data_IF_741791492494
#
_entry.id   IF_741791492494
#
_cell.length_a   1.000
_cell.length_b   1.000
_cell.length_c   1.000
_cell.angle_alpha   90.00
_cell.angle_beta   90.00
_cell.angle_gamma   90.00
#
_symmetry.space_group_name_H-M   'P 1'
#
loop_
_entity.id
_entity.type
_entity.pdbx_description
1 polymer ?
#
# COMPACT_ATOMS: atom_id res chain seq x y z
N UNK A 1 -7.59 15.21 -14.37
CA UNK A 1 -8.76 14.74 -13.36
C UNK A 1 -7.15 13.92 -12.52
N UNK A 2 -7.65 14.50 -11.14
CA UNK A 2 -6.97 13.78 -10.10
C UNK A 2 -7.62 13.49 -9.14
N UNK A 3 -7.30 12.65 -8.26
CA UNK A 3 -8.73 11.97 -6.68
C UNK A 3 -7.43 11.59 -5.85
N UNK A 4 -7.69 11.88 -5.09
CA UNK A 4 -6.40 11.49 -3.57
C UNK A 4 -7.05 10.30 -3.04
N UNK A 5 -6.12 9.06 -2.87
CA UNK A 5 -6.74 8.31 -2.33
C UNK A 5 -6.77 8.02 -1.02
N UNK A 6 -7.25 7.61 0.17
CA UNK A 6 -7.13 6.94 1.58
C UNK A 6 -5.71 5.96 1.48
N UNK A 7 -5.00 5.99 2.67
CA UNK A 7 -4.35 4.77 2.54
C UNK A 7 -3.72 5.09 4.41
N UNK A 8 -3.76 4.05 5.21
CA UNK A 8 -2.78 3.84 6.44
C UNK A 8 -1.65 5.46 6.52
N UNK A 9 -2.55 6.36 7.68
CA UNK A 9 -1.52 7.60 7.49
C UNK A 9 0.25 7.21 7.60
N UNK A 10 0.25 6.26 8.92
CA UNK A 10 1.76 6.10 8.97
C UNK A 10 2.64 4.77 8.02
N UNK A 11 1.83 4.86 6.45
CA UNK A 11 2.29 3.52 5.56
C UNK A 11 2.83 2.45 6.64
N UNK A 12 1.56 1.94 7.47
CA UNK A 12 1.84 0.87 8.56
C UNK A 12 1.75 -0.29 7.69
N UNK A 13 1.92 -1.43 9.11
CA UNK A 13 0.81 -2.71 8.85
C UNK A 13 0.02 -3.18 10.02
N UNK A 14 -0.80 -1.88 10.41
CA UNK A 14 -1.80 -2.45 11.13
C UNK A 14 -2.75 -3.04 10.40
N UNK A 15 -2.78 -3.09 9.45
CA UNK A 15 -4.06 -4.09 8.74
C UNK A 15 -3.96 -5.75 8.86
N UNK A 16 -2.88 -5.99 9.13
CA UNK A 16 -2.21 -7.36 9.66
C UNK A 16 -2.40 -7.42 11.22
N UNK A 17 -2.74 -6.40 11.84
CA UNK A 17 -2.58 -6.82 13.23
C UNK A 17 -4.29 -7.32 13.73
N UNK A 18 -4.10 -8.34 14.88
CA UNK A 18 -5.70 -8.60 15.47
C UNK A 18 -6.36 -6.89 16.09
N UNK A 19 -5.44 -6.17 16.26
CA UNK A 19 -6.20 -5.33 17.20
C UNK A 19 -6.79 -4.60 16.23
N UNK A 20 -7.81 -4.16 16.04
CA UNK A 20 -8.72 -3.18 15.16
C UNK A 20 -8.51 -1.90 15.18
N UNK A 21 -8.63 -1.38 16.38
CA UNK A 21 -8.61 0.31 16.37
C UNK A 21 -7.47 0.97 15.77
N UNK A 22 -6.24 0.51 15.90
CA UNK A 22 -4.88 1.03 14.88
C UNK A 22 -5.00 1.23 13.78
N UNK A 23 -5.68 0.39 12.87
CA UNK A 23 -6.29 0.10 11.64
C UNK A 23 -6.99 1.71 11.41
N UNK A 24 -7.93 1.04 11.91
CA UNK A 24 -9.14 2.66 11.58
C UNK A 24 -8.93 3.89 11.93
N UNK A 25 -8.45 4.08 13.36
CA UNK A 25 -7.44 5.19 13.40
C UNK A 25 -6.61 5.79 12.45
N UNK A 26 -5.77 5.15 11.71
CA UNK A 26 -4.46 5.47 10.94
C UNK A 26 -5.64 5.86 9.80
N UNK A 27 -6.37 4.62 9.12
CA UNK A 27 -7.02 5.49 7.94
C UNK A 27 -7.92 6.57 8.25
N UNK A 28 -8.92 6.74 9.28
CA UNK A 28 -9.37 8.24 9.57
C UNK A 28 -8.82 9.36 9.79
N UNK A 29 -7.56 9.09 10.55
CA UNK A 29 -6.27 10.29 10.45
C UNK A 29 -5.76 10.17 9.03
N UNK A 30 -6.03 9.80 8.11
CA UNK A 30 -5.22 10.28 6.79
C UNK A 30 -6.31 10.32 6.33
N UNK A 31 -7.75 9.80 6.10
CA UNK A 31 -8.72 10.90 5.51
C UNK A 31 -8.85 12.51 5.94
N UNK A 32 -8.71 12.57 7.23
CA UNK A 32 -9.30 13.92 7.42
C UNK A 32 -7.90 14.96 6.99
N UNK A 33 -6.83 14.40 7.25
CA UNK A 33 -5.54 15.28 6.13
C UNK A 33 -5.91 15.41 4.93
N UNK A 34 -6.54 14.66 4.29
CA UNK A 34 -6.47 15.32 3.08
C UNK A 34 -7.51 15.95 2.73
N UNK A 35 -8.95 15.25 3.75
CA UNK A 35 -9.91 17.02 3.47
C UNK A 35 -9.29 17.98 4.37
N UNK A 36 -8.42 17.91 5.02
CA UNK A 36 -7.91 19.10 5.61
C UNK A 36 -7.04 19.86 4.52
N UNK A 37 -6.30 19.54 3.86
CA UNK A 37 -5.14 19.98 2.95
C UNK A 37 -6.20 20.18 1.45
N UNK A 38 -6.74 19.45 1.18
CA UNK A 38 -7.70 19.36 -0.37
C UNK A 38 -9.14 19.89 -0.58
N UNK A 39 -9.55 19.85 0.19
CA UNK A 39 -11.09 20.09 0.93
C UNK A 39 -12.29 18.75 0.46
N UNK A 40 -11.58 17.95 0.15
CA UNK A 40 -12.31 17.31 -0.33
C UNK A 40 -11.95 15.43 0.73
N UNK A 41 -13.16 14.70 1.09
CA UNK A 41 -12.67 13.74 1.80
C UNK A 41 -12.62 12.56 0.84
N UNK A 42 -11.33 11.83 0.81
CA UNK A 42 -11.36 10.40 -0.33
C UNK A 42 -12.35 9.62 0.20
N UNK A 43 -12.68 8.71 -1.32
CA UNK A 43 -13.70 7.86 -1.46
C UNK A 43 -12.79 6.18 -1.68
N UNK A 44 -12.26 6.79 -2.34
CA UNK A 44 -11.57 5.41 -3.01
C UNK A 44 -10.28 4.94 -2.01
N UNK A 45 -10.00 3.93 -1.54
CA UNK A 45 -8.94 3.45 -0.46
C UNK A 45 -7.82 2.55 -1.11
N UNK A 46 -6.61 2.49 -0.73
CA UNK A 46 -5.41 2.00 -1.37
C UNK A 46 -4.27 1.71 -0.21
N UNK A 47 -4.41 0.20 0.64
CA UNK A 47 -3.61 -0.17 1.94
C UNK A 47 -2.39 -0.19 1.28
N UNK A 48 -1.64 0.01 2.24
CA UNK A 48 0.12 -0.06 2.38
C UNK A 48 0.61 -1.08 1.51
N UNK A 49 1.36 -0.81 0.95
CA UNK A 49 1.68 -1.84 -0.42
C UNK A 49 0.93 -3.00 -0.85
N UNK A 50 0.00 -2.26 -1.17
CA UNK A 50 -1.51 -2.73 -1.87
C UNK A 50 -1.72 -4.34 -1.42
N UNK A 51 -1.56 -4.21 0.30
CA UNK A 51 -1.59 -5.07 1.05
C UNK A 51 -3.43 -5.25 1.18
N UNK A 52 -4.29 -6.51 0.63
CA UNK A 52 -5.71 -6.86 0.89
C UNK A 52 -5.78 -8.16 1.14
N UNK A 53 -6.63 -8.37 1.85
CA UNK A 53 -7.64 -9.62 1.78
C UNK A 53 -9.14 -9.69 2.41
N UNK A 54 -10.34 -10.32 2.38
CA UNK A 54 -11.44 -9.95 2.02
C UNK A 54 -11.60 -9.52 3.61
N UNK A 55 -11.11 -9.84 4.84
CA UNK A 55 -11.21 -8.61 6.07
C UNK A 55 -10.80 -7.83 6.04
N UNK A 56 -9.61 -7.22 5.36
CA UNK A 56 -9.51 -6.21 4.85
C UNK A 56 -10.42 -4.96 4.27
N UNK A 57 -10.96 -5.64 3.40
CA UNK A 57 -12.13 -4.94 2.25
C UNK A 57 -13.12 -5.17 3.45
N UNK A 58 -13.75 -5.87 4.01
CA UNK A 58 -14.66 -5.70 5.19
C UNK A 58 -14.43 -4.40 6.38
N UNK A 59 -13.46 -4.36 6.55
CA UNK A 59 -12.90 -3.92 7.74
C UNK A 59 -12.61 -1.94 7.33
N UNK A 60 -12.42 -2.16 5.85
CA UNK A 60 -12.60 -0.82 4.95
C UNK A 60 -14.22 -0.13 4.92
N UNK A 61 -14.43 -1.07 4.24
CA UNK A 61 -16.06 -1.21 4.01
C UNK A 61 -17.26 -0.58 4.80
N UNK A 62 -16.63 -0.79 6.15
CA UNK A 62 -17.24 -0.23 7.85
C UNK A 62 -16.58 1.24 7.86
N UNK A 63 -15.77 1.74 7.17
CA UNK A 63 -15.01 2.74 7.19
C UNK A 63 -16.14 3.51 6.38
N UNK A 64 -16.82 3.29 5.38
CA UNK A 64 -17.34 4.20 4.46
C UNK A 64 -17.11 4.37 2.82
N UNK A 65 -15.65 3.29 2.81
CA UNK A 65 -15.26 3.20 1.52
C UNK A 65 -15.94 2.14 0.80
N UNK A 66 -16.36 2.34 -0.64
CA UNK A 66 -16.78 1.64 -1.43
C UNK A 66 -15.48 1.07 -2.85
N UNK A 67 -14.39 2.16 -3.49
CA UNK A 67 -13.71 1.47 -4.15
C UNK A 67 -12.40 1.16 -3.44
N UNK A 68 -12.01 0.28 -3.55
CA UNK A 68 -10.42 -0.26 -3.04
C UNK A 68 -9.71 -0.67 -4.04
N UNK A 69 -8.34 -0.25 -4.25
CA UNK A 69 -7.29 -0.54 -5.10
C UNK A 69 -6.18 -1.74 -4.64
N UNK A 70 -6.15 -2.59 -5.30
CA UNK A 70 -4.99 -3.37 -5.07
C UNK A 70 -4.48 -4.18 -5.90
N UNK A 71 -3.41 -5.25 -5.52
CA UNK A 71 -2.91 -5.99 -6.55
C UNK A 71 -3.56 -7.27 -7.22
N UNK A 72 -2.92 -7.00 -8.45
CA UNK A 72 -3.75 -8.16 -9.68
C UNK A 72 -2.88 -9.68 -9.46
N UNK A 73 -2.76 -10.16 -8.22
CA UNK A 73 -1.84 -11.65 -8.41
C UNK A 73 -2.05 -12.83 -8.98
N UNK A 74 -1.34 -13.20 -9.81
CA UNK A 74 -1.76 -13.60 -10.71
C UNK A 74 -2.76 -15.35 -9.94
N UNK A 75 -1.87 -16.00 -8.94
CA UNK A 75 -2.77 -16.88 -7.92
C UNK A 75 -4.02 -17.06 -7.36
N UNK A 76 -4.36 -15.29 -7.16
CA UNK A 76 -5.64 -14.75 -7.14
C UNK A 76 -6.99 -15.06 -7.98
N UNK A 77 -6.27 -14.43 -9.07
CA UNK A 77 -6.88 -14.25 -10.07
C UNK A 77 -7.25 -15.83 -10.75
N UNK A 78 -6.38 -16.13 -11.14
CA UNK A 78 -6.89 -17.58 -12.25
C UNK A 78 -6.75 -17.53 -13.31
N UNK A 79 -7.77 -17.31 -13.67
CA UNK A 79 -8.70 -17.10 -15.08
C UNK A 79 -8.90 -16.05 -15.84
N UNK A 80 -9.26 -15.21 -14.13
CA UNK A 80 -10.02 -13.55 -14.33
C UNK A 80 -9.05 -12.60 -14.39
N UNK A 81 -9.70 -11.91 -15.62
CA UNK A 81 -9.08 -10.76 -16.20
C UNK A 81 -8.63 -9.37 -15.20
N UNK A 82 -7.76 -8.91 -14.79
CA UNK A 82 -7.48 -7.74 -14.01
C UNK A 82 -8.12 -6.43 -14.49
N UNK A 83 -8.53 -6.30 -15.71
CA UNK A 83 -9.20 -5.26 -16.60
C UNK A 83 -10.76 -4.91 -16.52
N UNK A 84 -11.49 -5.50 -15.51
CA UNK A 84 -12.58 -5.38 -14.76
C UNK A 84 -12.50 -5.13 -13.57
N UNK A 85 -13.85 -4.45 -13.49
CA UNK A 85 -13.95 -4.16 -12.15
C UNK A 85 -14.54 -5.37 -11.28
N UNK A 86 -14.05 -5.49 -10.72
CA UNK A 86 -14.41 -6.82 -9.16
C UNK A 86 -15.36 -6.26 -8.03
N UNK A 87 -15.80 -7.51 -7.13
CA UNK A 87 -16.35 -6.51 -5.85
C UNK A 87 -16.03 -7.88 -4.65
N UNK A 88 -16.31 -7.35 -3.76
CA UNK A 88 -16.08 -7.77 -2.72
C UNK A 88 -16.92 -9.01 -2.13
N UNK A 89 -16.35 -10.55 -1.92
CA UNK A 89 -17.60 -11.79 -1.88
C UNK A 89 -18.29 -11.30 -0.91
N UNK A 90 -18.48 -10.85 -0.23
CA UNK A 90 -19.62 -10.75 0.59
C UNK A 90 -20.44 -9.20 0.66
N UNK A 91 -20.15 -8.82 -0.09
CA UNK A 91 -20.39 -7.04 0.00
C UNK A 91 -20.17 -6.05 -1.61
N UNK A 92 -21.07 -6.75 -2.41
CA UNK A 92 -21.19 -6.45 -4.09
C UNK A 92 -21.39 -4.67 -3.85
N UNK A 93 -21.35 -3.63 -3.10
CA UNK A 93 -21.20 -2.36 -3.25
C UNK A 93 -19.73 -2.54 -3.27
N UNK A 94 -18.67 -2.55 -2.62
CA UNK A 94 -17.77 -2.88 -2.39
C UNK A 94 -16.96 -3.22 -4.23
N UNK A 95 -16.27 -1.99 -4.39
CA UNK A 95 -15.73 -2.05 -5.88
C UNK A 95 -14.05 -2.27 -5.99
N UNK A 96 -13.90 -3.40 -6.39
CA UNK A 96 -11.82 -3.78 -6.76
C UNK A 96 -11.63 -3.41 -8.09
N UNK A 97 -10.36 -2.70 -7.97
CA UNK A 97 -10.27 -2.69 -8.74
C UNK A 97 -8.07 -3.21 -8.54
N UNK A 98 -8.11 -3.77 -9.63
CA UNK A 98 -6.68 -4.53 -9.63
C UNK A 98 -5.78 -4.43 -10.53
N UNK A 99 -4.81 -4.25 -9.34
CA UNK A 99 -3.65 -3.84 -10.88
C UNK A 99 -3.20 -4.75 -11.53
N UNK A 100 -3.49 -4.25 -12.97
CA UNK A 100 -2.73 -4.92 -14.46
C UNK A 100 -1.10 -5.43 -14.30
N UNK A 101 -0.41 -6.42 -13.29
CA UNK A 101 1.03 -6.27 -12.66
C UNK A 101 1.61 -6.02 -14.01
N UNK A 102 1.48 -6.85 -15.11
CA UNK A 102 2.29 -6.92 -15.85
C UNK A 102 2.62 -5.73 -16.85
N UNK A 103 1.77 -5.20 -17.16
CA UNK A 103 1.59 -3.49 -17.71
C UNK A 103 2.54 -2.55 -16.70
N UNK A 104 2.24 -2.41 -15.32
CA UNK A 104 2.87 -1.87 -14.49
C UNK A 104 4.19 -2.17 -14.20
N UNK A 105 4.60 -3.04 -14.40
CA UNK A 105 5.68 -3.98 -13.86
C UNK A 105 7.02 -3.50 -15.25
N UNK A 106 6.26 -3.34 -16.44
CA UNK A 106 6.66 -3.12 -17.70
C UNK A 106 7.56 -1.89 -17.83
N UNK A 107 6.71 -0.66 -16.83
CA UNK A 107 7.16 0.39 -16.79
C UNK A 107 8.50 0.18 -15.43
N UNK A 108 7.74 -0.43 -13.95
CA UNK A 108 8.63 0.60 -12.83
C UNK A 108 9.46 -0.72 -12.87
N UNK A 109 9.88 -1.79 -13.90
CA UNK A 109 11.11 -2.48 -13.64
C UNK A 109 12.00 -2.82 -14.80
N UNK A 110 11.12 -2.77 -16.35
CA UNK A 110 11.80 -3.36 -17.27
C UNK A 110 11.84 -2.37 -18.45
N UNK A 111 11.55 -1.04 -18.27
CA UNK A 111 11.60 0.11 -18.91
C UNK A 111 13.12 0.55 -19.56
N UNK A 112 13.95 0.22 -18.60
CA UNK A 112 15.44 0.33 -18.74
C UNK A 112 16.41 -0.76 -18.95
N UNK A 113 15.69 -1.95 -19.17
CA UNK A 113 16.49 -3.18 -19.21
C UNK A 113 16.77 -3.23 -20.87
N UNK A 114 17.99 -3.21 -20.86
CA UNK A 114 18.44 -3.45 -22.61
C UNK A 114 18.39 -4.83 -22.73
N UNK A 115 18.53 -5.96 -22.01
CA UNK A 115 18.42 -7.57 -21.97
C UNK A 115 17.07 -7.76 -22.57
N UNK A 116 16.29 -6.84 -21.97
CA UNK A 116 14.52 -7.17 -22.60
C UNK A 116 13.88 -7.18 -23.89
N UNK A 117 13.32 -8.62 -24.13
CA UNK A 117 13.06 -8.43 -25.98
C UNK A 117 12.13 -7.38 -25.94
N UNK A 118 11.48 -6.87 -25.10
CA UNK A 118 10.75 -5.64 -25.31
C UNK A 118 11.43 -3.99 -25.61
N UNK A 119 12.34 -4.47 -25.29
CA UNK A 119 13.13 -2.72 -25.37
C UNK A 119 13.60 -2.24 -26.88
N UNK A 120 13.73 -1.02 -27.05
CA UNK A 120 13.04 0.54 -26.26
C UNK A 120 11.41 0.45 -26.14
N UNK A 121 10.67 0.40 -24.79
CA UNK A 121 9.66 0.99 -24.70
C UNK A 121 9.49 2.09 -25.33
N UNK A 122 8.92 2.42 -26.15
CA UNK A 122 8.09 3.69 -26.71
C UNK A 122 6.53 3.91 -26.42
N UNK A 123 6.27 5.04 -26.28
CA UNK A 123 4.61 5.54 -26.06
C UNK A 123 4.16 4.60 -26.10
N UNK A 124 4.00 4.91 -28.19
CA UNK A 124 3.52 4.33 -28.95
C UNK A 124 3.16 3.05 -28.66
N UNK A 125 4.11 2.40 -28.41
CA UNK A 125 4.12 0.72 -28.77
C UNK A 125 3.76 0.24 -27.22
N UNK A 126 3.36 0.81 -26.08
CA UNK A 126 2.60 0.73 -24.70
C UNK A 126 1.45 1.42 -25.23
N UNK A 127 1.14 2.44 -25.79
CA UNK A 127 -0.32 2.56 -26.07
C UNK A 127 -1.10 1.47 -26.95
N UNK A 128 -0.19 1.13 -27.69
CA UNK A 128 -1.15 0.08 -28.37
C UNK A 128 -1.45 -1.42 -27.50
N UNK A 129 -0.59 -1.80 -26.23
CA UNK A 129 -0.81 -2.77 -25.46
C UNK A 129 -1.94 -2.49 -24.78
N UNK A 130 -1.88 -1.42 -24.60
CA UNK A 130 -3.46 -0.84 -23.33
C UNK A 130 -4.69 -0.79 -24.27
N UNK A 131 -4.60 -0.29 -25.42
CA UNK A 131 -5.70 -0.71 -26.38
C UNK A 131 -5.98 -2.15 -26.52
N UNK A 132 -5.04 -2.80 -26.90
CA UNK A 132 -5.27 -4.39 -26.81
C UNK A 132 -5.95 -5.06 -25.90
N UNK A 133 -5.34 -4.68 -24.22
CA UNK A 133 -5.65 -5.11 -23.04
C UNK A 133 -7.31 -4.21 -22.68
N UNK A 134 -7.69 -3.19 -23.28
CA UNK A 134 -9.49 -3.00 -23.48
C UNK A 134 -10.24 -3.35 -23.91
N UNK A 135 -9.25 -4.11 -25.59
CA UNK A 135 -10.22 -4.96 -26.36
C UNK A 135 -10.98 -6.44 -25.26
N UNK A 136 -10.38 -6.56 -24.57
CA UNK A 136 -10.93 -8.09 -23.27
C UNK A 136 -10.78 -7.62 -21.94
N UNK A 137 -11.46 -6.24 -21.95
CA UNK A 137 -11.73 -5.43 -20.98
C UNK A 137 -12.41 -4.11 -20.67
N UNK A 138 -12.79 -3.61 -20.11
CA UNK A 138 -13.19 -2.58 -19.46
C UNK A 138 -12.28 -1.03 -19.12
N UNK A 139 -11.22 -1.30 -18.26
CA UNK A 139 -10.53 -0.88 -17.47
C UNK A 139 -9.08 -1.34 -17.26
N UNK A 140 -7.99 -0.94 -17.71
CA UNK A 140 -6.44 -0.95 -17.35
C UNK A 140 -6.12 -0.03 -16.04
N UNK A 141 -6.14 -0.89 -15.18
CA UNK A 141 -5.14 -0.19 -13.73
C UNK A 141 -3.76 0.19 -13.54
N UNK A 142 -3.15 0.66 -14.18
CA UNK A 142 -1.66 0.99 -13.71
C UNK A 142 -1.19 1.82 -12.46
N UNK A 143 -0.59 0.91 -11.58
CA UNK A 143 -0.12 1.06 -10.14
C UNK A 143 1.42 1.24 -10.56
N UNK A 144 1.97 2.69 -10.42
CA UNK A 144 3.98 2.66 -10.11
C UNK A 144 4.23 3.94 -8.80
N UNK A 145 5.10 3.39 -8.59
CA UNK A 145 5.64 4.51 -7.25
C UNK A 145 6.52 5.80 -8.58
N UNK A 146 6.56 6.83 -7.70
CA UNK A 146 7.11 8.29 -8.60
C UNK A 146 8.58 7.91 -8.44
N UNK A 147 9.28 7.07 -8.29
CA UNK A 147 10.85 7.12 -8.38
C UNK A 147 10.75 5.70 -9.47
N UNK A 148 9.69 5.39 -10.06
CA UNK A 148 9.90 5.03 -11.20
C UNK A 148 10.28 5.87 -12.74
N UNK A 149 9.87 7.19 -12.28
CA UNK A 149 10.32 8.20 -13.02
C UNK A 149 11.61 9.53 -12.30
N UNK A 150 12.35 9.49 -13.13
CA UNK A 150 13.87 10.01 -12.74
C UNK A 150 14.80 9.07 -11.73
N UNK A 151 14.31 7.99 -10.73
CA UNK A 151 15.09 7.25 -9.95
C UNK A 151 15.62 5.73 -10.53
N UNK A 152 14.82 5.04 -10.75
CA UNK A 152 14.49 3.84 -11.02
C UNK A 152 15.22 3.92 -12.90
N UNK A 153 14.16 4.87 -13.49
CA UNK A 153 14.46 4.99 -14.77
C UNK A 153 14.74 6.31 -15.06
N UNK A 154 16.39 6.48 -15.31
CA UNK A 154 17.17 8.02 -15.45
C UNK A 154 16.22 9.01 -16.15
N UNK A 155 16.62 10.26 -16.27
CA UNK A 155 15.84 11.19 -17.46
C UNK A 155 16.50 10.72 -18.95
N UNK A 156 17.62 10.42 -18.80
CA UNK A 156 18.73 9.99 -19.80
C UNK A 156 18.17 8.17 -20.95
N UNK A 157 16.90 7.95 -20.24
CA UNK A 157 16.44 6.84 -20.52
C UNK A 157 15.11 7.05 -21.39
N UNK A 158 14.75 7.98 -21.44
CA UNK A 158 13.66 8.89 -22.21
C UNK A 158 12.21 8.45 -21.65
N UNK A 159 12.59 8.30 -19.70
CA UNK A 159 11.01 8.10 -19.35
C UNK A 159 10.12 8.98 -18.86
N UNK A 160 11.03 10.50 -19.07
CA UNK A 160 9.86 11.52 -19.24
C UNK A 160 9.24 11.91 -20.50
N UNK A 161 9.75 11.52 -21.50
CA UNK A 161 9.38 11.84 -23.19
C UNK A 161 8.38 10.38 -23.03
N UNK A 162 8.38 9.12 -23.20
CA UNK A 162 7.50 8.42 -23.12
C UNK A 162 6.26 8.89 -22.15
N UNK A 163 6.69 9.38 -20.71
CA UNK A 163 5.39 9.85 -19.87
C UNK A 163 4.62 11.10 -20.68
N UNK A 164 5.43 11.85 -21.10
CA UNK A 164 4.79 12.75 -21.99
C UNK A 164 4.08 12.72 -23.32
N UNK A 165 4.48 11.64 -24.08
CA UNK A 165 4.05 11.01 -25.03
C UNK A 165 2.72 10.40 -24.80
N UNK A 166 2.77 9.34 -23.65
CA UNK A 166 1.90 8.05 -23.91
C UNK A 166 0.06 8.44 -23.65
N UNK A 167 0.24 10.03 -23.09
CA UNK A 167 -1.66 10.26 -23.12
C UNK A 167 -2.32 10.59 -24.33
N UNK A 168 -1.22 11.38 -25.45
CA UNK A 168 -1.31 11.38 -26.19
C UNK A 168 -1.88 10.58 -27.73
N UNK A 169 -1.03 9.40 -27.60
CA UNK A 169 -1.33 8.18 -28.18
C UNK A 169 -2.49 7.16 -27.54
N UNK A 170 -2.91 7.74 -26.09
CA UNK A 170 -3.67 7.04 -25.59
C UNK A 170 -5.75 7.80 -26.26
N UNK A 171 -5.50 9.43 -26.14
CA UNK A 171 -5.92 10.42 -26.26
C UNK A 171 -6.89 10.62 -28.04
N UNK A 172 -5.77 9.71 -29.20
CA UNK A 172 -6.10 9.89 -29.95
C UNK A 172 -7.15 9.42 -30.92
N UNK A 173 -7.70 8.35 -30.18
CA UNK A 173 -9.33 8.05 -30.55
C UNK A 173 -10.41 8.45 -29.31
N UNK A 174 -11.19 8.56 -29.89
CA UNK A 174 -12.43 9.46 -28.55
C UNK A 174 -12.73 7.92 -27.84
N UNK A 175 -12.82 6.71 -27.93
CA UNK A 175 -13.48 5.67 -27.37
C UNK A 175 -12.43 5.57 -26.03
N UNK A 176 -11.29 5.75 -26.02
CA UNK A 176 -10.26 6.07 -24.80
C UNK A 176 -10.43 6.99 -23.99
N UNK A 177 -10.02 7.21 -22.38
CA UNK A 177 -10.06 8.18 -21.22
C UNK A 177 -9.23 7.34 -20.19
N UNK A 178 -9.04 8.94 -19.56
CA UNK A 178 -8.47 8.58 -18.54
C UNK A 178 -9.72 9.27 -17.25
N UNK A 179 -9.72 8.02 -16.08
CA UNK A 179 -10.54 7.96 -15.31
C UNK A 179 -10.32 8.23 -14.08
N UNK A 180 -10.66 8.71 -13.15
CA UNK A 180 -10.13 8.41 -11.51
C UNK A 180 -10.89 6.86 -10.95
N UNK A 181 -10.25 6.76 -9.52
CA UNK A 181 -10.85 5.10 -9.11
C UNK A 181 -12.24 5.34 -8.80
N UNK A 182 -13.08 6.50 -8.38
CA UNK A 182 -14.37 6.18 -8.09
C UNK A 182 -15.51 6.52 -9.05
N UNK A 183 -14.61 7.46 -10.49
CA UNK A 183 -15.16 7.16 -11.79
C UNK A 183 -15.19 5.90 -11.94
N UNK A 184 -14.45 5.43 -12.37
CA UNK A 184 -14.42 4.18 -12.61
C UNK A 184 -15.36 3.32 -11.91
N UNK A 185 -15.37 3.23 -10.54
CA UNK A 185 -16.02 2.43 -9.54
C UNK A 185 -17.39 2.42 -9.98
N UNK A 186 -17.92 3.74 -10.15
CA UNK A 186 -19.19 4.82 -10.77
C UNK A 186 -19.86 4.26 -12.37
N UNK A 187 -19.23 4.10 -13.50
CA UNK A 187 -19.07 3.97 -14.84
C UNK A 187 -19.35 2.45 -15.30
N UNK A 188 -18.64 1.65 -14.52
CA UNK A 188 -18.59 0.24 -14.52
C UNK A 188 -18.86 -0.74 -13.55
N UNK A 189 -20.27 -1.30 -14.13
CA UNK A 189 -20.58 -2.35 -13.31
C UNK A 189 -19.88 -3.41 -12.82
N UNK A 190 -19.54 -4.13 -11.48
CA UNK A 190 -18.74 -4.90 -10.72
C UNK A 190 -19.30 -6.61 -12.18
N UNK A 191 -18.12 -7.14 -12.39
CA UNK A 191 -18.36 -8.44 -13.34
C UNK A 191 -18.40 -9.67 -12.50
N UNK A 192 -17.66 -9.48 -11.33
CA UNK A 192 -17.58 -10.75 -10.59
C UNK A 192 -17.03 -10.68 -9.27
N UNK A 193 -17.23 -11.50 -8.24
CA UNK A 193 -16.36 -11.30 -7.15
C UNK A 193 -15.26 -11.75 -6.99
N UNK A 194 -14.33 -11.19 -6.34
CA UNK A 194 -12.93 -11.64 -6.38
C UNK A 194 -12.62 -12.10 -4.90
N UNK A 195 -11.97 -13.53 -4.60
CA UNK A 195 -11.57 -13.59 -3.17
C UNK A 195 -10.59 -13.94 -3.09
N UNK A 196 -9.88 -13.16 -1.62
CA UNK A 196 -9.11 -13.32 -1.07
C UNK A 196 -8.57 -13.43 0.33
N UNK A 197 -8.57 -14.73 0.76
CA UNK A 197 -9.06 -15.38 1.73
C UNK A 197 -7.54 -14.82 2.20
N UNK A 198 -6.22 -15.14 1.94
CA UNK A 198 -5.36 -14.81 2.90
C UNK A 198 -4.48 -13.27 2.02
N UNK A 199 -3.90 -12.26 3.33
CA UNK A 199 -3.13 -11.12 2.95
C UNK A 199 -2.32 -11.57 1.28
N UNK A 200 -2.71 -10.63 0.09
CA UNK A 200 -1.49 -10.47 -0.63
C UNK A 200 -1.04 -9.05 -0.74
N UNK A 201 -0.06 -9.05 -1.78
CA UNK A 201 1.02 -6.77 -1.86
C UNK A 201 1.09 -7.61 -3.38
N UNK A 202 2.13 -6.27 -3.72
CA UNK A 202 2.57 -6.23 -4.56
C UNK A 202 3.58 -6.71 -4.97
N UNK A 203 4.12 -7.64 -4.42
CA UNK A 203 5.76 -7.72 -3.84
C UNK A 203 6.33 -8.98 -3.95
N UNK A 204 7.55 -9.00 -4.91
CA UNK A 204 8.42 -10.54 -5.16
C UNK A 204 6.83 -10.53 -6.24
N UNK A 205 7.54 -12.05 -6.64
CA UNK A 205 6.76 -12.83 -7.78
C UNK A 205 5.82 -13.59 -6.94
N UNK A 206 5.93 -13.81 -5.56
CA UNK A 206 4.68 -14.72 -4.77
C UNK A 206 3.76 -13.93 -4.35
N UNK A 207 3.72 -12.37 -4.67
CA UNK A 207 2.45 -11.36 -4.41
C UNK A 207 2.09 -11.81 -2.64
N UNK A 208 2.70 -11.91 -1.81
CA UNK A 208 2.36 -12.13 -0.33
C UNK A 208 2.82 -11.47 0.31
N UNK A 209 2.62 -11.51 1.83
CA UNK A 209 3.36 -10.20 3.13
C UNK A 209 4.39 -10.95 3.71
N UNK A 210 5.48 -11.76 2.95
CA UNK A 210 6.88 -12.44 3.25
C UNK A 210 7.65 -11.52 3.05
N UNK A 211 7.76 -10.28 2.70
CA UNK A 211 8.69 -8.84 2.88
C UNK A 211 8.74 -8.35 3.71
N UNK A 212 7.76 -8.67 4.79
CA UNK A 212 7.16 -7.88 6.16
C UNK A 212 7.21 -9.26 7.46
N UNK A 213 6.58 -10.05 7.19
CA UNK A 213 5.97 -11.01 7.83
C UNK A 213 6.44 -12.25 7.34
N UNK A 214 7.80 -12.84 7.06
CA UNK A 214 8.63 -13.34 6.75
C UNK A 214 9.62 -14.65 7.59
N UNK A 215 10.06 -13.82 8.65
CA UNK A 215 10.75 -14.43 9.30
C UNK A 215 10.00 -14.14 10.62
N UNK A 216 11.15 -14.62 11.76
CA UNK A 216 10.96 -15.02 13.02
C UNK A 216 11.01 -13.63 13.68
N UNK A 217 11.98 -12.91 13.46
CA UNK A 217 12.21 -11.45 13.53
C UNK A 217 11.44 -10.43 13.39
N UNK A 218 10.36 -10.33 12.08
CA UNK A 218 9.93 -9.29 11.44
C UNK A 218 8.38 -9.63 12.61
N UNK A 219 8.18 -10.64 13.25
CA UNK A 219 6.95 -11.53 13.35
C UNK A 219 6.76 -10.87 15.10
N UNK A 220 8.07 -11.35 15.23
CA UNK A 220 8.44 -10.58 16.97
C UNK A 220 8.53 -9.18 17.22
N UNK A 221 9.42 -8.49 16.43
CA UNK A 221 9.28 -7.20 16.40
C UNK A 221 7.62 -6.46 15.69
N UNK A 222 6.86 -7.13 15.39
CA UNK A 222 5.31 -6.77 14.43
C UNK A 222 4.52 -7.13 16.04
N UNK A 223 4.65 -8.05 16.53
CA UNK A 223 4.14 -8.77 18.02
C UNK A 223 4.41 -7.69 19.62
N UNK A 224 5.58 -7.22 19.61
CA UNK A 224 5.79 -6.58 20.61
C UNK A 224 5.47 -5.06 20.66
N UNK A 225 5.32 -4.65 18.87
CA UNK A 225 4.58 -3.41 18.72
C UNK A 225 3.41 -3.05 19.01
N UNK A 226 2.57 -4.34 18.42
CA UNK A 226 1.35 -3.99 18.36
C UNK A 226 0.66 -4.35 19.90
N UNK A 227 1.31 -5.42 20.56
CA UNK A 227 1.23 -5.34 22.23
C UNK A 227 1.04 -4.01 22.97
N UNK A 228 1.83 -3.14 22.22
CA UNK A 228 1.52 -2.07 23.00
C UNK A 228 0.41 -0.66 22.74
N UNK A 229 -0.22 -1.29 21.75
CA UNK A 229 -1.48 -0.10 21.29
C UNK A 229 -2.36 -0.11 22.62
N UNK A 230 -2.67 -1.29 23.03
CA UNK A 230 -3.98 -0.80 24.16
C UNK A 230 -3.38 0.31 25.14
N UNK A 231 -2.17 0.19 25.82
CA UNK A 231 -1.43 0.76 26.46
C UNK A 231 -1.44 2.42 26.10
N UNK A 232 -0.83 2.75 24.83
CA UNK A 232 -0.49 3.95 23.85
C UNK A 232 -2.71 4.79 23.83
N UNK A 233 -2.96 3.94 23.75
CA UNK A 233 -4.42 4.54 23.63
C UNK A 233 -4.98 5.10 24.71
N UNK A 234 -4.29 4.88 26.53
CA UNK A 234 -4.79 5.28 27.25
C UNK A 234 -3.59 6.15 27.52
N UNK A 235 -2.86 6.93 27.02
CA UNK A 235 -1.67 7.93 27.35
C UNK A 235 -2.36 9.32 26.44
N UNK A 236 -2.35 10.32 27.10
CA UNK A 236 -2.91 11.67 26.40
C UNK A 236 -1.74 12.60 25.87
N UNK A 237 -0.48 11.73 25.47
CA UNK A 237 0.45 13.12 25.11
C UNK A 237 0.85 12.42 23.66
N UNK A 238 0.48 13.30 22.89
CA UNK A 238 0.75 13.22 21.22
C UNK A 238 2.10 13.33 20.62
N UNK A 239 3.07 13.13 21.49
CA UNK A 239 4.30 13.16 21.00
C UNK A 239 4.58 11.46 21.43
N UNK A 240 4.06 10.64 22.36
CA UNK A 240 4.25 9.22 22.14
C UNK A 240 3.25 8.61 21.15
N UNK A 241 2.07 9.41 21.12
CA UNK A 241 1.14 8.69 19.89
C UNK A 241 1.90 9.12 18.08
N UNK A 242 2.63 10.19 18.03
CA UNK A 242 3.33 10.19 17.02
C UNK A 242 4.18 9.24 16.83
N UNK A 243 5.47 9.10 18.18
CA UNK A 243 6.65 8.22 18.17
C UNK A 243 6.08 6.73 17.83
N UNK A 244 4.71 6.28 18.13
CA UNK A 244 3.90 5.18 17.79
C UNK A 244 3.98 5.06 16.47
N UNK A 245 3.15 5.88 15.76
CA UNK A 245 3.05 6.55 14.38
C UNK A 245 4.03 5.90 13.75
N UNK A 246 5.01 6.41 14.17
CA UNK A 246 6.22 6.13 13.09
C UNK A 246 6.83 4.45 13.35
N UNK A 247 6.78 4.36 13.88
CA UNK A 247 7.43 2.51 14.88
C UNK A 247 7.02 1.76 13.78
N UNK A 248 5.13 2.67 13.95
CA UNK A 248 4.44 0.56 12.51
C UNK A 248 4.71 1.25 10.93
N UNK A 249 6.00 1.64 10.73
CA UNK A 249 6.22 2.05 9.37
C UNK A 249 6.84 0.53 8.73
N UNK A 250 5.53 0.43 8.08
CA UNK A 250 6.26 -0.95 7.41
C UNK A 250 7.49 -1.37 7.00
N UNK A 251 8.57 -0.23 6.73
CA UNK A 251 10.06 -0.46 6.01
C UNK A 251 10.50 -0.69 6.98
N UNK A 252 11.05 -0.80 8.77
CA UNK A 252 11.32 -1.06 9.57
C UNK A 252 11.11 -2.52 9.38
N UNK A 253 9.70 -3.35 9.20
CA UNK A 253 9.86 -4.63 8.75
C UNK A 253 10.58 -5.58 7.20
N UNK A 254 10.37 -4.31 6.64
CA UNK A 254 11.09 -4.48 5.49
C UNK A 254 12.47 -4.87 5.69
N UNK A 255 13.21 -4.01 6.34
CA UNK A 255 14.45 -4.42 6.46
C UNK A 255 15.27 -5.20 7.31
N UNK A 256 14.00 -5.66 7.61
CA UNK A 256 14.54 -7.65 8.78
C UNK A 256 14.46 -8.50 7.53
N UNK A 257 14.01 -8.51 6.62
CA UNK A 257 13.55 -9.50 6.11
C UNK A 257 14.76 -9.76 5.24
N UNK A 258 15.01 -11.40 5.56
CA UNK A 258 16.24 -12.12 4.83
C UNK A 258 15.81 -12.86 3.71
N UNK A 259 14.50 -12.39 3.43
CA UNK A 259 14.06 -13.25 1.64
C UNK A 259 14.92 -12.79 0.64
N UNK A 260 15.47 -13.66 0.19
CA UNK A 260 16.57 -13.97 -1.04
C UNK A 260 15.60 -13.08 -2.33
N UNK A 261 15.97 -11.78 -2.89
CA UNK A 261 15.53 -11.05 -3.77
C UNK A 261 16.35 -10.63 -5.01
N UNK A 262 16.00 -10.85 -5.94
CA UNK A 262 16.60 -10.82 -7.23
C UNK A 262 17.42 -10.14 -7.54
N UNK A 263 19.02 -9.96 -8.02
CA UNK A 263 19.91 -9.09 -8.09
C UNK A 263 19.09 -7.56 -8.53
N UNK A 264 18.25 -7.57 -9.19
CA UNK A 264 17.54 -6.22 -9.70
C UNK A 264 16.74 -5.62 -8.30
N UNK A 265 16.19 -6.53 -7.44
CA UNK A 265 15.46 -5.89 -6.56
C UNK A 265 16.34 -5.27 -5.49
N UNK A 266 17.67 -6.48 -5.18
CA UNK A 266 18.58 -5.60 -4.34
C UNK A 266 18.84 -4.06 -4.82
N UNK A 267 19.39 -3.80 -5.93
CA UNK A 267 19.97 -2.74 -6.59
C UNK A 267 18.51 -1.58 -5.79
N UNK A 268 17.44 -2.03 -5.57
CA UNK A 268 16.16 -1.30 -5.80
C UNK A 268 15.75 -0.72 -4.25
N UNK A 269 16.45 -1.93 -3.55
CA UNK A 269 16.26 -2.00 -1.99
C UNK A 269 17.32 -1.09 -1.29
N UNK A 270 16.90 0.10 -0.95
CA UNK A 270 17.88 0.87 0.22
C UNK A 270 17.70 0.67 1.57
N UNK A 271 18.41 -0.20 2.21
CA UNK A 271 18.35 -0.47 3.56
C UNK A 271 19.63 0.53 3.99
N UNK A 272 19.10 1.51 5.25
CA UNK A 272 20.13 2.10 6.05
C UNK A 272 20.86 1.04 7.01
N UNK A 273 20.76 -0.21 7.22
CA UNK A 273 21.40 -1.30 7.94
C UNK A 273 21.94 -2.48 7.26
N UNK A 274 23.73 -2.67 7.54
CA UNK A 274 24.25 -3.04 7.10
C UNK A 274 23.71 -4.83 6.74
N UNK A 275 22.58 -5.31 7.63
CA UNK A 275 22.22 -6.75 7.86
C UNK A 275 20.68 -6.72 7.95
N UNK A 276 19.68 -7.33 8.10
CA UNK A 276 18.29 -7.55 8.66
C UNK A 276 18.83 -7.64 10.18
N UNK A 277 19.49 -8.21 10.93
CA UNK A 277 19.72 -8.67 12.13
C UNK A 277 20.06 -7.45 12.96
N UNK A 278 20.88 -6.02 12.45
CA UNK A 278 21.56 -4.84 12.55
C UNK A 278 19.77 -4.17 12.40
N UNK A 279 19.10 -4.09 11.82
CA UNK A 279 17.95 -3.36 11.74
C UNK A 279 16.93 -4.05 12.45
N UNK A 280 17.11 -5.14 13.04
CA UNK A 280 16.40 -6.00 14.09
C UNK A 280 16.64 -5.32 15.35
N UNK A 281 17.60 -5.44 15.59
CA UNK A 281 18.44 -4.86 16.95
C UNK A 281 18.30 -3.57 17.50
N UNK A 282 18.53 -2.46 16.03
CA UNK A 282 18.33 -0.84 16.58
C UNK A 282 16.44 -1.15 16.94
N UNK A 283 15.62 -1.57 15.61
CA UNK A 283 14.34 -1.61 16.26
C UNK A 283 13.92 -1.97 17.44
N UNK A 284 14.35 -3.18 18.17
CA UNK A 284 14.00 -3.69 19.38
C UNK A 284 14.38 -2.81 20.30
N UNK A 285 15.55 -2.03 20.07
CA UNK A 285 16.40 -1.22 21.23
C UNK A 285 15.12 -0.04 20.99
N UNK A 286 14.94 0.75 20.13
CA UNK A 286 13.92 1.80 20.40
C UNK A 286 12.64 1.34 20.92
N UNK A 287 12.07 0.00 20.56
CA UNK A 287 10.97 -0.40 21.08
C UNK A 287 11.23 -0.68 22.43
N UNK A 288 11.85 -1.40 22.97
CA UNK A 288 11.90 -1.42 24.40
C UNK A 288 12.13 0.20 25.32
N UNK A 289 12.87 1.18 24.40
CA UNK A 289 13.02 2.49 25.13
C UNK A 289 11.84 3.05 25.03
N UNK A 290 10.71 2.75 24.39
CA UNK A 290 9.80 3.29 23.74
C UNK A 290 8.76 3.20 25.33
N UNK A 291 8.93 1.15 25.40
CA UNK A 291 7.82 0.86 26.01
C UNK A 291 8.43 1.49 27.44
N UNK A 292 9.38 1.46 27.61
CA UNK A 292 9.48 2.35 29.35
C UNK A 292 9.37 3.19 29.79
N UNK A 293 9.10 4.30 28.37
CA UNK A 293 8.41 5.88 28.35
C UNK A 293 7.28 5.94 28.25
N UNK A 294 6.04 4.77 27.60
CA UNK A 294 5.12 4.66 27.80
C UNK A 294 4.55 4.23 29.01
N UNK A 295 5.38 3.10 29.44
CA UNK A 295 5.30 2.85 31.46
C UNK A 295 5.37 3.89 32.46
N UNK A 296 6.55 4.75 32.44
CA UNK A 296 6.44 5.97 33.19
C UNK A 296 5.39 6.86 33.08
N UNK A 297 4.61 7.04 31.66
CA UNK A 297 3.49 8.34 31.46
C UNK A 297 2.09 7.46 32.11
N UNK A 298 1.98 6.05 32.26
CA UNK A 298 0.73 5.42 32.57
C UNK A 298 0.99 5.61 34.38
N UNK A 299 2.60 5.50 34.88
CA UNK A 299 2.67 5.73 36.34
C UNK A 299 2.17 6.89 36.92
N UNK A 300 2.89 7.94 35.86
CA UNK A 300 2.50 9.20 36.63
C UNK A 300 1.12 9.71 36.24
N UNK A 301 0.41 9.17 35.41
CA UNK A 301 -1.29 9.63 35.26
C UNK A 301 -1.62 8.79 36.63
N UNK A 302 -1.42 7.91 36.90
CA UNK A 302 -2.50 7.05 38.02
C UNK A 302 -1.63 7.93 38.67
N UNK A 303 -0.43 8.33 39.21
CA UNK A 303 -0.18 8.88 40.93
C UNK A 303 -1.50 10.60 40.77
N UNK A 304 -1.35 10.93 39.67
CA UNK A 304 -2.15 12.20 39.32
C UNK A 304 -3.62 12.22 39.82
N UNK A 305 -4.23 11.10 39.06
CA UNK A 305 -5.34 10.21 39.61
C UNK A 305 -6.11 10.39 41.16
N UNK A 306 -4.66 10.09 42.18
CA UNK A 306 -4.84 9.52 43.44
C UNK A 306 -4.80 11.02 44.12
N UNK A 307 -4.30 11.74 43.38
CA UNK A 307 -3.87 12.61 44.32
C UNK A 307 -4.79 13.80 44.28
N UNK A 308 -5.66 13.70 43.41
CA UNK A 308 -6.84 14.57 42.89
C UNK A 308 -8.39 14.09 43.44
N UNK A 309 -8.05 12.73 43.98
CA UNK A 309 -9.52 12.10 44.79
C UNK A 309 -8.86 12.45 46.52
N UNK A 310 -7.63 12.95 46.95
CA UNK A 310 -7.40 12.96 48.00
C UNK A 310 -8.36 14.60 48.58
N UNK A 311 -8.36 15.34 47.59
CA UNK A 311 -9.37 16.83 47.94
C UNK A 311 -10.72 16.62 47.59
#
# INVERSE_FOLDING_TARGET
>A
CVEFLCEPYAHSLSSLSNTTTEFEKDVRRHAQRIEKLFGHAPTAFRNTSLIYSDSIGERIARLGFHTILTEGAKHILGWRNPNFVHHHPNNDKVKILLKNAKLSDDISLRFSSRDWDEYPLTAEKYARWLKASLQEGDVVNLFFRYQAFGKYNLASSGIFDFLRYLPQYILDEEQYAFLTPSQVAETFPAKEAIYVPNPISWTDEERDITSWLGNELQENAFEELFALSPKVENIPDEALHRTYSRLQCSNHFNYMSTKIISLEQRLKKVSPYASPYDAYINYMNVLSDFSLEIDKALAKQVKNEVTLQEF
#
